data_IF_224707575442
#
_entry.id   IF_224707575442
#
_cell.length_a   1.000
_cell.length_b   1.000
_cell.length_c   1.000
_cell.angle_alpha   90.00
_cell.angle_beta   90.00
_cell.angle_gamma   90.00
#
_symmetry.space_group_name_H-M   'P 1'
#
loop_
_entity.id
_entity.type
_entity.pdbx_description
1 polymer ?
#
# COMPACT_ATOMS: atom_id res chain seq x y z
N UNK A 1 6.62 4.63 7.03
CA UNK A 1 5.42 3.93 6.78
C UNK A 1 4.06 4.39 6.08
N UNK A 2 3.64 4.46 5.13
CA UNK A 2 2.35 5.51 5.08
C UNK A 2 1.20 4.58 4.68
N UNK A 3 0.38 4.05 5.35
CA UNK A 3 -0.85 3.02 5.58
C UNK A 3 -1.93 3.85 4.83
N UNK A 4 -2.67 4.15 3.84
CA UNK A 4 -3.56 4.65 3.10
C UNK A 4 -4.63 3.71 2.38
N UNK A 5 -5.48 4.36 2.68
CA UNK A 5 -7.27 3.56 2.39
C UNK A 5 -7.06 4.74 1.08
N UNK A 6 -8.11 4.27 0.24
CA UNK A 6 -8.60 4.53 -1.11
C UNK A 6 -9.89 5.11 -0.60
N UNK A 7 -10.27 5.06 0.11
CA UNK A 7 -11.54 5.74 0.86
C UNK A 7 -11.60 5.89 2.34
N UNK A 8 -11.23 7.02 2.56
CA UNK A 8 -10.98 7.24 4.18
C UNK A 8 -12.03 7.65 5.11
N UNK A 9 -13.24 7.40 4.62
CA UNK A 9 -14.35 7.11 5.31
C UNK A 9 -15.20 6.18 5.08
N UNK A 10 -16.28 5.33 6.13
CA UNK A 10 -17.28 4.12 5.84
C UNK A 10 -18.38 5.00 6.48
N UNK A 11 -19.48 4.34 6.34
CA UNK A 11 -20.95 4.27 6.92
C UNK A 11 -20.83 2.58 7.93
N UNK A 12 -21.16 2.98 8.82
CA UNK A 12 -21.29 1.90 10.22
C UNK A 12 -21.84 0.74 9.17
N UNK A 13 -21.33 -0.55 9.26
CA UNK A 13 -21.27 -1.85 8.92
C UNK A 13 -22.29 -1.81 7.60
N UNK A 14 -21.49 -0.87 6.37
CA UNK A 14 -21.79 -0.73 4.86
C UNK A 14 -20.62 -0.56 4.55
N UNK A 15 -20.04 -1.50 4.06
CA UNK A 15 -19.04 -1.89 3.54
C UNK A 15 -18.94 -1.01 2.04
N UNK A 16 -17.95 -0.33 1.44
CA UNK A 16 -17.88 0.65 0.34
C UNK A 16 -18.94 1.40 0.20
N UNK A 17 -19.89 2.05 1.13
CA UNK A 17 -20.85 3.06 1.19
C UNK A 17 -20.10 4.20 0.58
N UNK A 18 -18.83 4.78 0.92
CA UNK A 18 -18.61 5.93 0.55
C UNK A 18 -18.20 5.98 -0.65
N UNK A 19 -17.30 4.68 -0.96
CA UNK A 19 -16.44 4.40 -2.27
C UNK A 19 -16.97 5.13 -3.77
N UNK A 20 -17.95 5.85 -4.08
CA UNK A 20 -18.93 6.02 -5.38
C UNK A 20 -18.78 7.38 -4.91
N UNK A 21 -19.25 8.25 -3.78
CA UNK A 21 -19.88 9.32 -3.14
C UNK A 21 -19.36 10.63 -2.52
N UNK A 22 -17.82 9.87 -1.71
CA UNK A 22 -17.53 10.95 -1.34
C UNK A 22 -16.47 11.85 -1.98
N UNK A 23 -15.54 11.34 -3.00
CA UNK A 23 -14.42 11.61 -4.10
C UNK A 23 -13.38 11.18 -3.05
N UNK A 24 -13.06 10.47 -2.52
CA UNK A 24 -12.28 10.13 -1.87
C UNK A 24 -11.05 9.03 -2.53
N UNK A 25 -11.50 8.64 -3.80
CA UNK A 25 -10.63 7.96 -4.21
C UNK A 25 -10.17 8.60 -5.05
N UNK A 26 -10.33 10.20 -5.89
CA UNK A 26 -9.82 10.89 -6.24
C UNK A 26 -9.09 11.80 -5.74
N UNK A 27 -8.63 11.92 -4.18
CA UNK A 27 -8.40 12.90 -3.29
C UNK A 27 -6.91 11.78 -3.17
N UNK A 28 -7.09 10.40 -3.15
CA UNK A 28 -5.86 9.71 -2.83
C UNK A 28 -5.37 8.95 -3.99
N UNK A 29 -5.86 9.46 -4.83
CA UNK A 29 -5.05 9.12 -6.33
C UNK A 29 -4.30 10.49 -6.52
N UNK A 30 -4.55 11.18 -6.23
CA UNK A 30 -3.76 12.98 -6.17
C UNK A 30 -2.96 12.82 -5.35
N UNK A 31 -2.43 12.43 -4.24
CA UNK A 31 -1.89 12.23 -3.11
C UNK A 31 -0.78 11.04 -3.39
N UNK A 32 -1.36 9.79 -3.99
CA UNK A 32 -0.49 8.77 -4.49
C UNK A 32 0.72 9.35 -5.72
N UNK A 33 -0.25 9.83 -6.79
CA UNK A 33 0.83 11.09 -7.83
C UNK A 33 1.76 12.36 -7.74
N UNK A 34 1.09 12.89 -6.17
CA UNK A 34 1.78 13.87 -5.44
C UNK A 34 3.32 13.48 -4.72
N UNK A 35 2.95 12.25 -4.25
CA UNK A 35 3.62 11.62 -3.79
C UNK A 35 5.10 11.17 -4.43
N UNK A 36 4.73 10.52 -5.78
CA UNK A 36 5.71 9.71 -6.51
C UNK A 36 6.31 10.99 -7.92
N UNK A 37 5.48 12.24 -7.64
CA UNK A 37 6.28 13.02 -8.29
C UNK A 37 7.01 13.98 -7.62
N UNK A 38 6.79 14.54 -5.93
CA UNK A 38 7.51 15.16 -5.64
C UNK A 38 8.33 14.83 -4.42
N UNK A 39 8.02 13.88 -3.98
CA UNK A 39 8.50 13.45 -2.49
C UNK A 39 10.20 13.44 -2.69
N UNK A 40 10.89 13.89 -1.74
CA UNK A 40 12.82 13.61 -2.05
C UNK A 40 13.11 12.24 -2.11
N UNK A 41 12.23 11.67 -1.46
CA UNK A 41 12.92 10.28 -1.53
C UNK A 41 12.24 9.33 -2.41
N UNK A 42 13.16 8.53 -2.74
CA UNK A 42 12.64 6.93 -3.30
C UNK A 42 11.81 6.36 -2.95
N UNK A 43 10.91 5.59 -3.18
CA UNK A 43 10.01 4.94 -2.65
C UNK A 43 9.98 3.71 -3.02
N UNK A 44 9.01 3.03 -1.69
CA UNK A 44 9.00 1.07 -1.97
C UNK A 44 6.77 1.43 -2.04
N UNK A 45 6.73 1.39 -3.06
CA UNK A 45 4.72 0.95 -2.94
C UNK A 45 4.12 -0.37 -3.33
N UNK A 46 3.84 -0.88 -1.95
CA UNK A 46 3.00 -2.31 -1.92
C UNK A 46 1.69 -2.39 -2.17
N UNK A 47 1.76 -2.95 -3.21
CA UNK A 47 0.52 -2.72 -4.30
C UNK A 47 -0.61 -4.30 -4.19
N UNK A 48 -1.68 -4.66 -3.27
CA UNK A 48 -1.90 -5.83 -2.82
C UNK A 48 -3.09 -5.91 -3.81
N UNK A 49 -3.56 -6.89 -4.65
CA UNK A 49 -5.28 -7.16 -5.25
C UNK A 49 -5.12 -6.14 -6.45
N UNK A 50 -5.81 -6.67 -7.01
CA UNK A 50 -6.58 -5.84 -8.09
C UNK A 50 -6.49 -4.24 -8.84
N UNK A 51 -7.61 -3.96 -7.46
CA UNK A 51 -7.92 -2.32 -6.96
C UNK A 51 -6.79 -1.68 -6.44
N UNK A 52 -6.03 -2.16 -6.02
CA UNK A 52 -4.63 -1.46 -5.75
C UNK A 52 -3.58 -1.58 -7.16
N UNK A 53 -3.35 -2.75 -7.29
CA UNK A 53 -2.33 -2.24 -8.88
C UNK A 53 -2.77 -1.54 -9.78
N UNK A 54 -4.02 -1.36 -9.82
CA UNK A 54 -4.91 -0.29 -10.89
C UNK A 54 -4.06 0.71 -10.48
N UNK A 55 -3.30 1.44 -9.30
CA UNK A 55 -2.96 3.09 -8.58
C UNK A 55 -1.34 2.45 -9.39
N UNK A 56 -0.97 1.87 -9.76
CA UNK A 56 0.56 1.62 -10.38
C UNK A 56 0.49 2.54 -11.50
N UNK A 57 -0.51 3.15 -12.46
CA UNK A 57 -0.37 4.18 -13.55
C UNK A 57 0.00 5.29 -12.86
N UNK A 58 -0.54 5.63 -11.43
CA UNK A 58 0.03 6.89 -10.69
C UNK A 58 1.41 7.04 -10.41
N UNK A 59 2.50 6.08 -10.40
CA UNK A 59 3.42 6.09 -9.92
C UNK A 59 4.70 5.66 -11.23
N UNK A 60 5.53 6.53 -11.47
CA UNK A 60 6.50 7.13 -12.16
C UNK A 60 7.91 5.31 -11.35
N UNK A 61 7.93 4.41 -11.99
CA UNK A 61 8.16 3.17 -11.90
C UNK A 61 9.91 3.46 -12.14
N UNK A 62 10.25 4.20 -12.94
CA UNK A 62 11.72 4.69 -13.26
C UNK A 62 12.23 5.09 -11.88
N UNK A 63 11.99 5.57 -11.08
CA UNK A 63 11.81 6.40 -9.79
C UNK A 63 11.68 5.41 -8.85
N UNK A 64 11.46 5.04 -8.74
CA UNK A 64 10.27 4.18 -7.68
C UNK A 64 10.18 2.68 -7.67
N UNK A 65 10.11 2.09 -6.79
CA UNK A 65 10.39 0.39 -6.42
C UNK A 65 8.50 0.35 -6.18
N UNK A 66 7.62 -0.89 -7.34
CA UNK A 66 6.51 -1.19 -6.94
C UNK A 66 6.56 -2.62 -6.96
N UNK A 67 5.95 -3.08 -5.70
CA UNK A 67 5.84 -4.51 -5.65
C UNK A 67 4.23 -4.92 -5.59
N UNK A 68 3.94 -5.68 -6.56
CA UNK A 68 2.81 -6.16 -6.71
C UNK A 68 2.26 -7.18 -6.28
N UNK A 69 1.36 -7.82 -5.32
CA UNK A 69 0.69 -9.45 -5.14
C UNK A 69 -0.50 -9.66 -4.97
N UNK A 70 -0.71 -10.98 -4.59
CA UNK A 70 -2.25 -11.19 -4.53
C UNK A 70 -3.04 -10.52 -3.05
N UNK A 71 -3.84 -10.10 -2.90
CA UNK A 71 -4.78 -9.38 -1.80
C UNK A 71 -4.98 -10.64 -0.65
N UNK A 72 -4.55 -9.76 1.00
CA UNK A 72 -4.26 -11.16 1.73
C UNK A 72 -5.93 -11.51 1.89
N UNK A 73 -6.85 -11.16 1.55
CA UNK A 73 -8.31 -11.33 2.01
C UNK A 73 -8.31 -13.13 1.80
N UNK A 74 -9.14 -14.23 2.79
CA UNK A 74 -9.53 -14.97 2.54
C UNK A 74 -9.80 -15.25 1.19
N UNK A 75 -10.52 -14.82 0.46
CA UNK A 75 -10.78 -15.24 -1.23
C UNK A 75 -10.02 -15.27 -1.99
N UNK A 76 -8.68 -14.74 -1.61
CA UNK A 76 -7.65 -14.52 -2.37
C UNK A 76 -5.86 -14.71 -2.02
N UNK A 77 -6.07 -15.35 -0.89
CA UNK A 77 -4.77 -15.47 -0.14
C UNK A 77 -4.32 -16.70 -0.50
N UNK A 78 -5.33 -18.11 -0.75
CA UNK A 78 -4.31 -19.36 -1.05
C UNK A 78 -3.53 -19.26 -2.66
N UNK A 79 -4.38 -18.56 -3.49
CA UNK A 79 -4.15 -17.99 -4.67
C UNK A 79 -2.79 -17.04 -4.82
N UNK A 80 -1.84 -17.03 -3.86
CA UNK A 80 -0.50 -16.35 -4.29
C UNK A 80 -0.06 -15.38 -3.27
N UNK A 81 -0.93 -15.08 -2.19
CA UNK A 81 -0.50 -14.25 -1.06
C UNK A 81 0.19 -15.07 -0.26
N UNK A 82 0.39 -16.84 0.25
CA UNK A 82 1.14 -16.76 1.60
C UNK A 82 2.30 -17.48 0.32
N UNK A 83 3.36 -17.32 0.99
CA UNK A 83 4.71 -17.40 0.10
C UNK A 83 5.18 -16.56 -1.09
N UNK A 84 4.22 -15.85 -0.95
CA UNK A 84 4.85 -14.21 -1.80
C UNK A 84 5.93 -13.35 -1.24
N UNK A 85 6.32 -13.43 0.30
CA UNK A 85 7.49 -13.15 0.26
C UNK A 85 7.54 -11.48 0.21
N UNK A 86 6.52 -10.66 -0.02
CA UNK A 86 6.61 -9.47 0.16
C UNK A 86 7.08 -8.42 1.21
N UNK A 87 7.00 -8.58 2.42
CA UNK A 87 7.77 -8.22 3.56
C UNK A 87 9.75 -8.15 3.42
N UNK A 88 9.91 -9.47 2.59
CA UNK A 88 11.49 -9.09 2.75
C UNK A 88 12.36 -8.58 1.32
N UNK A 89 10.90 -9.04 0.14
CA UNK A 89 11.09 -8.15 -1.14
C UNK A 89 11.39 -6.57 -0.89
N UNK A 90 10.16 -5.98 0.64
CA UNK A 90 10.21 -4.76 0.57
C UNK A 90 11.51 -4.47 1.37
N UNK A 91 12.39 -5.10 2.11
CA UNK A 91 13.52 -4.73 2.66
C UNK A 91 14.62 -4.56 2.15
N UNK A 92 14.55 -5.19 1.26
CA UNK A 92 15.97 -5.50 -0.16
C UNK A 92 15.39 -4.48 -1.11
N UNK A 93 14.63 -3.98 -1.38
CA UNK A 93 14.09 -3.12 -2.26
C UNK A 93 14.91 -1.36 -1.40
N UNK A 94 14.39 -1.71 0.26
CA UNK A 94 15.12 -0.48 0.28
C UNK A 94 16.51 -0.16 0.97
N UNK A 95 16.91 -1.39 1.42
CA UNK A 95 18.65 -1.52 1.41
C UNK A 95 19.33 -1.51 -0.24
N UNK A 96 18.39 -1.87 -1.34
CA UNK A 96 19.36 -1.45 -2.67
C UNK A 96 19.05 0.31 -2.59
N UNK A 97 18.18 0.78 -2.22
CA UNK A 97 18.22 2.01 -2.11
C UNK A 97 18.95 2.82 -1.12
N UNK A 98 19.53 2.15 -0.35
CA UNK A 98 20.43 2.96 1.02
C UNK A 98 19.09 2.86 2.03
N UNK A 99 18.27 2.94 2.13
CA UNK A 99 17.06 2.96 2.99
C UNK A 99 17.09 2.31 4.31
N UNK A 100 16.93 2.28 5.37
CA UNK A 100 16.99 1.71 6.69
C UNK A 100 16.02 0.47 6.33
N UNK A 101 16.09 -0.57 6.70
CA UNK A 101 14.79 -1.57 6.20
C UNK A 101 13.79 -1.32 7.30
N UNK A 102 12.35 -1.75 6.74
CA UNK A 102 11.31 -1.61 8.26
C UNK A 102 11.56 -3.34 9.01
N UNK A 103 11.35 -2.51 10.70
CA UNK A 103 11.27 -3.32 11.26
C UNK A 103 9.60 -3.39 11.31
N UNK A 104 9.24 -5.28 10.99
CA UNK A 104 7.99 -5.50 10.58
C UNK A 104 7.37 -5.86 12.05
N UNK A 105 8.56 -6.78 13.26
CA UNK A 105 7.91 -6.97 14.49
C UNK A 105 6.53 -6.02 15.44
N UNK A 106 6.11 -6.12 15.53
CA UNK A 106 4.82 -5.59 16.02
C UNK A 106 5.03 -5.54 17.91
N UNK A 107 4.90 -4.95 18.59
CA UNK A 107 4.86 -4.93 20.12
C UNK A 107 4.10 -6.14 19.86
N UNK A 108 3.94 -7.03 21.24
CA UNK A 108 3.28 -7.60 21.84
C UNK A 108 2.03 -7.54 22.58
N UNK A 109 1.96 -6.21 22.87
CA UNK A 109 1.06 -5.49 24.03
C UNK A 109 0.69 -4.28 22.84
N UNK A 110 -0.08 -3.94 22.68
CA UNK A 110 -1.02 -2.57 21.97
C UNK A 110 -0.99 -1.91 23.59
N UNK A 111 -0.18 -0.36 23.20
CA UNK A 111 -0.12 0.45 24.51
C UNK A 111 -1.59 0.56 24.40
N UNK A 112 -1.99 0.39 26.10
CA UNK A 112 -3.00 1.40 26.78
C UNK A 112 -3.92 2.44 26.50
N UNK A 113 -4.43 2.32 25.90
CA UNK A 113 -5.45 4.02 25.38
C UNK A 113 -5.91 4.60 26.38
#
# INVERSE_FOLDING_TARGET
MLMLNATLTVEAHKANSHSKTSGWAAFTDAVIQHLSQHHPNRLVFLLWGGYAQQKKRLIDTSRHVVLENVHPSPLSANRGWFGCRCFSACNEALQRMSHLPMYWQLPLNAPLH
#
